data_IF_422789922854
#
_entry.id   IF_422789922854
#
_cell.length_a   1.000
_cell.length_b   1.000
_cell.length_c   1.000
_cell.angle_alpha   90.00
_cell.angle_beta   90.00
_cell.angle_gamma   90.00
#
_symmetry.space_group_name_H-M   'P 1'
#
loop_
_entity.id
_entity.type
_entity.pdbx_description
1 polymer ?
#
# COMPACT_ATOMS: atom_id res chain seq x y z
N UNK A 1 -15.31 3.75 -21.58
CA UNK A 1 -15.11 3.94 -20.07
C UNK A 1 -14.91 3.45 -19.48
N UNK A 2 -13.50 3.61 -18.85
CA UNK A 2 -13.18 2.24 -17.93
C UNK A 2 -13.73 1.95 -16.54
N UNK A 3 -14.22 0.79 -16.35
CA UNK A 3 -14.68 -0.09 -15.47
C UNK A 3 -14.17 0.53 -13.78
N UNK A 4 -14.93 0.57 -12.97
CA UNK A 4 -14.33 1.17 -11.62
C UNK A 4 -13.12 0.35 -10.84
N UNK A 5 -13.45 -1.18 -11.08
CA UNK A 5 -12.58 -1.90 -10.35
C UNK A 5 -11.10 -1.72 -11.28
N UNK A 6 -11.16 -1.39 -12.65
CA UNK A 6 -10.06 -0.89 -13.41
C UNK A 6 -9.03 -0.13 -13.25
N UNK A 7 -9.67 1.02 -13.11
CA UNK A 7 -9.49 2.24 -12.10
C UNK A 7 -8.64 1.95 -11.28
N UNK A 8 -9.01 1.46 -9.94
CA UNK A 8 -8.55 1.31 -8.56
C UNK A 8 -7.44 0.09 -8.78
N UNK A 9 -7.34 -0.54 -9.39
CA UNK A 9 -6.27 -1.87 -9.79
C UNK A 9 -4.98 -0.89 -10.55
N UNK A 10 -5.12 -0.15 -11.16
CA UNK A 10 -4.14 0.66 -11.68
C UNK A 10 -3.79 1.92 -11.04
N UNK A 11 -4.65 2.39 -10.23
CA UNK A 11 -4.46 3.19 -9.16
C UNK A 11 -3.26 2.37 -8.23
N UNK A 12 -3.61 1.19 -7.23
CA UNK A 12 -2.87 0.46 -6.54
C UNK A 12 -1.34 0.43 -7.29
N UNK A 13 -1.38 -0.17 -8.98
CA UNK A 13 0.04 -0.64 -9.38
C UNK A 13 0.44 0.90 -9.64
N UNK A 14 0.29 1.76 -10.19
CA UNK A 14 0.89 3.41 -10.35
C UNK A 14 1.81 2.91 -8.64
N UNK A 15 1.73 2.83 -7.35
CA UNK A 15 1.86 3.01 -6.18
C UNK A 15 3.13 2.40 -5.80
N UNK A 16 3.00 1.02 -6.36
CA UNK A 16 4.28 0.07 -6.81
C UNK A 16 5.02 0.62 -7.63
N UNK A 17 4.92 0.77 -8.58
CA UNK A 17 5.62 1.87 -9.93
C UNK A 17 6.47 2.81 -9.38
N UNK A 18 6.07 3.72 -8.46
CA UNK A 18 6.07 5.05 -7.94
C UNK A 18 7.04 4.93 -6.53
N UNK A 19 7.49 3.93 -6.02
CA UNK A 19 8.34 3.47 -5.09
C UNK A 19 9.35 2.40 -6.32
N UNK A 20 9.24 1.89 -6.96
CA UNK A 20 10.60 1.40 -7.92
C UNK A 20 11.28 2.43 -8.07
N UNK A 21 10.42 2.97 -8.83
CA UNK A 21 11.25 4.77 -9.18
C UNK A 21 11.79 5.71 -7.99
N UNK A 22 11.15 5.81 -7.18
CA UNK A 22 11.44 6.61 -6.37
C UNK A 22 13.19 5.52 -6.00
N UNK A 23 13.13 4.38 -5.13
CA UNK A 23 13.88 3.22 -4.92
C UNK A 23 15.13 3.53 -5.85
N UNK A 24 15.11 3.19 -7.23
CA UNK A 24 15.91 3.45 -7.88
C UNK A 24 16.93 5.24 -8.24
N UNK A 25 16.03 6.10 -8.17
CA UNK A 25 16.92 7.07 -7.83
C UNK A 25 17.67 7.67 -6.28
N UNK A 26 16.99 6.88 -5.54
CA UNK A 26 17.33 7.02 -3.94
C UNK A 26 18.65 6.66 -3.97
N UNK A 27 18.89 4.93 -4.81
CA UNK A 27 19.83 4.28 -4.34
C UNK A 27 20.93 4.93 -5.31
N UNK A 28 20.73 5.07 -6.36
CA UNK A 28 21.66 6.02 -7.39
C UNK A 28 22.14 7.34 -6.85
N UNK A 29 21.25 8.07 -6.07
CA UNK A 29 21.88 9.27 -5.15
C UNK A 29 22.59 8.44 -4.45
N UNK A 30 22.65 7.63 -3.38
CA UNK A 30 23.06 7.50 -2.24
C UNK A 30 24.58 6.57 -2.83
N UNK A 31 24.41 6.10 -4.09
CA UNK A 31 25.84 5.17 -4.73
C UNK A 31 26.73 6.31 -5.05
N UNK A 32 26.12 7.65 -5.59
CA UNK A 32 26.56 8.83 -6.02
C UNK A 32 27.35 9.57 -4.90
N UNK A 33 26.56 9.90 -3.35
CA UNK A 33 26.87 10.35 -2.70
C UNK A 33 28.15 10.07 -1.72
N UNK A 34 27.65 8.27 -2.17
CA UNK A 34 28.82 7.65 -1.23
C UNK A 34 30.56 7.92 -2.02
N UNK A 35 30.53 8.15 -3.11
CA UNK A 35 32.02 8.70 -3.52
C UNK A 35 32.41 10.28 -3.86
N UNK A 36 31.21 10.84 -3.48
CA UNK A 36 31.05 12.37 -3.43
C UNK A 36 29.72 12.81 -2.73
N UNK A 37 29.97 13.67 -1.51
CA UNK A 37 28.93 13.98 -0.69
C UNK A 37 28.42 15.50 -1.47
N UNK A 38 29.45 15.94 -2.49
CA UNK A 38 28.96 17.29 -2.96
C UNK A 38 27.73 17.28 -4.09
N UNK A 39 27.14 16.19 -4.11
CA UNK A 39 26.28 15.67 -4.94
C UNK A 39 24.91 16.25 -4.47
N UNK A 40 24.76 16.46 -2.82
CA UNK A 40 23.89 16.90 -2.10
C UNK A 40 23.84 18.15 -2.56
N UNK A 41 22.90 18.39 -3.26
CA UNK A 41 22.73 20.21 -3.24
C UNK A 41 21.42 20.95 -2.35
N UNK A 42 20.87 19.92 -1.24
CA UNK A 42 19.62 20.28 -0.90
C UNK A 42 20.46 19.81 0.79
N UNK A 43 19.20 21.36 1.62
CA UNK A 43 19.90 21.20 3.22
C UNK A 43 19.78 19.76 4.11
N UNK A 44 20.08 18.59 3.37
CA UNK A 44 20.02 17.30 3.85
C UNK A 44 21.36 16.30 4.06
N UNK A 45 21.67 15.28 4.93
CA UNK A 45 22.81 14.64 5.29
C UNK A 45 22.73 13.09 4.37
N UNK A 46 23.78 12.52 4.21
CA UNK A 46 23.82 11.59 3.57
C UNK A 46 22.94 10.17 4.38
N UNK A 47 23.21 10.58 6.11
CA UNK A 47 22.47 9.97 6.95
C UNK A 47 20.93 10.18 7.03
N UNK A 48 20.45 11.00 6.23
CA UNK A 48 18.92 11.38 6.17
C UNK A 48 18.25 10.80 5.14
N UNK A 49 19.20 10.77 3.88
CA UNK A 49 18.96 10.02 2.24
C UNK A 49 18.95 8.72 3.13
N UNK A 50 19.52 7.78 3.75
CA UNK A 50 20.18 6.63 3.71
C UNK A 50 18.77 5.63 5.16
N UNK A 51 18.40 6.79 6.00
CA UNK A 51 17.35 6.65 6.63
C UNK A 51 16.01 6.74 5.86
N UNK A 52 15.52 7.58 4.86
CA UNK A 52 14.75 7.46 4.20
C UNK A 52 14.36 6.33 3.06
N UNK A 53 15.33 5.79 2.65
CA UNK A 53 15.66 4.95 1.53
C UNK A 53 15.42 3.99 2.89
N UNK A 54 16.00 3.49 3.94
CA UNK A 54 15.51 2.83 4.35
C UNK A 54 14.11 2.47 4.78
N UNK A 55 13.36 3.01 5.12
CA UNK A 55 11.68 3.80 5.47
C UNK A 55 11.20 3.46 4.13
N UNK A 56 11.71 3.61 2.72
CA UNK A 56 11.16 3.46 1.09
C UNK A 56 9.75 2.90 1.18
N UNK A 57 10.39 1.07 1.75
CA UNK A 57 9.62 0.30 1.73
C UNK A 57 7.73 0.26 2.52
N UNK A 58 7.96 0.62 3.53
CA UNK A 58 7.00 1.04 4.57
C UNK A 58 5.85 2.08 4.55
N UNK A 59 6.90 2.88 4.04
CA UNK A 59 6.37 4.21 3.41
C UNK A 59 5.18 3.94 2.63
N UNK A 60 5.62 3.25 1.48
CA UNK A 60 4.88 2.71 -0.18
C UNK A 60 3.51 1.45 0.41
N UNK A 61 3.66 0.61 1.34
CA UNK A 61 3.17 -0.02 2.14
C UNK A 61 1.83 0.47 2.50
N UNK A 62 2.13 1.77 3.26
CA UNK A 62 0.95 2.44 4.17
C UNK A 62 -0.17 2.93 3.07
N UNK A 63 0.81 3.70 1.54
CA UNK A 63 -0.01 4.39 0.85
C UNK A 63 -0.53 3.44 -0.12
N UNK A 64 0.04 2.00 -0.17
CA UNK A 64 -0.83 1.68 -0.76
C UNK A 64 -2.08 0.47 -0.49
N UNK A 65 -2.03 0.65 0.72
CA UNK A 65 -3.29 0.34 1.76
C UNK A 65 -4.51 1.54 1.76
N UNK A 66 -3.65 2.74 2.06
CA UNK A 66 -4.63 3.77 2.07
C UNK A 66 -5.56 3.83 0.26
N UNK A 67 -4.87 3.44 -0.86
CA UNK A 67 -5.69 3.40 -2.12
C UNK A 67 -6.65 2.01 -2.11
N UNK A 68 -6.13 1.12 -1.54
CA UNK A 68 -7.34 -0.01 -1.47
C UNK A 68 -8.31 0.44 -0.67
N UNK A 69 -7.60 1.03 0.08
CA UNK A 69 -8.95 1.28 1.65
C UNK A 69 -10.17 2.33 0.88
N UNK A 70 -9.31 3.05 0.09
CA UNK A 70 -10.60 3.93 -0.51
C UNK A 70 -11.38 3.30 -1.93
N UNK A 71 -10.85 2.35 -2.31
CA UNK A 71 -11.93 2.20 -3.65
C UNK A 71 -12.67 1.05 -2.60
N UNK A 72 -11.77 0.24 -1.41
CA UNK A 72 -13.02 -0.43 -0.87
C UNK A 72 -14.17 0.32 -0.22
N UNK A 73 -14.19 1.88 0.04
CA UNK A 73 -15.10 2.35 0.41
C UNK A 73 -15.81 2.59 -0.42
N UNK A 74 -15.22 3.26 -1.55
CA UNK A 74 -16.25 3.63 -2.76
C UNK A 74 -16.99 2.02 -3.04
N UNK A 75 -16.37 1.04 -2.82
CA UNK A 75 -17.26 -0.21 -3.49
C UNK A 75 -18.32 -0.27 -2.56
N UNK A 76 -18.20 -0.21 -0.89
CA UNK A 76 -19.13 -0.30 -0.24
C UNK A 76 -20.58 0.78 -0.40
N UNK A 77 -19.86 1.98 -0.29
CA UNK A 77 -20.79 3.20 -0.62
C UNK A 77 -22.01 2.82 -1.84
N UNK A 78 -21.41 2.78 -2.89
CA UNK A 78 -22.26 2.26 -4.14
C UNK A 78 -23.27 0.66 -3.99
N UNK A 79 -22.38 -0.30 -3.26
CA UNK A 79 -23.05 -1.86 -3.28
C UNK A 79 -24.16 -1.60 -2.66
N UNK A 80 -24.02 -0.86 -1.22
CA UNK A 80 -24.56 -0.84 0.16
C UNK A 80 -25.65 0.23 0.39
N UNK A 81 -25.47 1.72 -0.10
CA UNK A 81 -26.33 2.70 -0.12
C UNK A 81 -26.23 3.39 1.19
N UNK A 82 -25.11 2.84 1.40
CA UNK A 82 -24.87 3.22 3.23
C UNK A 82 -23.39 4.22 3.11
N UNK A 83 -22.99 3.97 4.39
CA UNK A 83 -21.95 4.63 4.88
C UNK A 83 -21.14 3.75 5.25
N UNK A 84 -19.44 3.96 4.63
CA UNK A 84 -18.68 2.64 4.66
C UNK A 84 -18.30 3.02 6.56
N UNK A 85 -17.89 1.25 7.23
CA UNK A 85 -17.50 1.13 8.69
C UNK A 85 -16.20 2.08 8.44
N UNK A 86 -16.16 2.63 9.89
CA UNK A 86 -14.67 3.44 10.44
C UNK A 86 -13.35 2.44 10.52
N UNK A 87 -13.27 1.82 10.63
CA UNK A 87 -12.69 0.47 11.31
C UNK A 87 -12.13 -0.08 9.65
N UNK A 88 -11.28 -0.29 9.16
CA UNK A 88 -10.76 -0.76 8.37
C UNK A 88 -10.66 -2.51 8.20
N UNK A 89 -10.85 -3.09 9.26
CA UNK A 89 -10.91 -4.49 9.81
C UNK A 89 -12.77 -4.99 9.34
N UNK A 90 -13.10 -4.10 9.72
CA UNK A 90 -14.82 -4.16 9.69
C UNK A 90 -15.06 -3.82 7.84
N UNK A 91 -14.60 -3.33 7.04
CA UNK A 91 -14.64 -2.76 6.03
C UNK A 91 -14.12 -3.85 5.34
N UNK A 92 -12.92 -4.13 5.51
CA UNK A 92 -12.46 -5.58 4.49
C UNK A 92 -13.07 -6.81 5.10
N UNK A 93 -13.94 -7.26 5.86
CA UNK A 93 -14.46 -8.00 6.36
C UNK A 93 -16.13 -8.50 5.71
N UNK A 94 -16.70 -7.26 6.09
CA UNK A 94 -18.14 -6.65 5.26
C UNK A 94 -17.80 -6.86 3.79
N UNK A 95 -17.22 -6.69 2.98
CA UNK A 95 -17.18 -6.38 1.74
C UNK A 95 -16.88 -8.00 1.12
N UNK A 96 -15.98 -8.96 2.08
CA UNK A 96 -15.64 -10.07 1.60
C UNK A 96 -16.62 -10.94 2.06
N UNK A 97 -17.21 -10.86 2.81
CA UNK A 97 -18.42 -11.79 3.47
C UNK A 97 -19.48 -11.25 2.18
N UNK A 98 -20.03 -9.96 1.48
CA UNK A 98 -20.73 -9.28 0.20
C UNK A 98 -20.35 -10.71 -0.82
N UNK A 99 -19.09 -10.30 -0.88
CA UNK A 99 -18.92 -11.19 -2.32
C UNK A 99 -18.24 -12.09 -2.25
N UNK A 100 -18.66 -13.11 -0.99
CA UNK A 100 -17.93 -14.83 -1.12
C UNK A 100 -16.64 -14.43 -1.24
N UNK A 101 -15.72 -14.04 -0.55
CA UNK A 101 -13.99 -13.66 -0.93
C UNK A 101 -13.38 -14.83 -0.43
N UNK A 102 -13.01 -15.30 -0.61
CA UNK A 102 -12.18 -16.84 -0.32
C UNK A 102 -11.36 -16.12 1.39
N UNK A 103 -11.18 -16.90 2.30
CA UNK A 103 -10.69 -16.66 3.50
C UNK A 103 -9.28 -16.52 3.15
N UNK A 104 -8.51 -17.38 2.59
CA UNK A 104 -7.26 -16.66 2.39
C UNK A 104 -6.61 -15.46 2.09
N UNK A 105 -7.50 -14.69 0.72
CA UNK A 105 -7.23 -13.50 0.40
C UNK A 105 -7.88 -12.55 1.29
N UNK A 106 -8.59 -12.80 2.33
CA UNK A 106 -9.01 -11.86 3.53
C UNK A 106 -7.59 -12.03 5.01
N UNK A 107 -6.80 -13.00 5.10
CA UNK A 107 -6.19 -12.94 5.58
C UNK A 107 -4.93 -12.52 4.88
N UNK A 108 -4.73 -12.12 3.82
CA UNK A 108 -3.58 -11.46 2.97
C UNK A 108 -3.40 -10.50 3.21
N UNK A 109 -5.11 -9.69 3.01
CA UNK A 109 -4.98 -8.18 3.32
C UNK A 109 -5.24 -7.69 4.39
N UNK A 110 -5.61 -9.03 5.46
CA UNK A 110 -5.23 -8.35 6.95
C UNK A 110 -4.02 -8.22 7.39
N UNK A 111 -2.61 -9.01 6.92
CA UNK A 111 -1.37 -9.10 6.79
C UNK A 111 -0.86 -8.17 6.61
N UNK A 112 -1.70 -7.36 5.54
CA UNK A 112 -1.39 -5.80 4.97
C UNK A 112 -1.32 -4.86 5.68
N UNK A 113 -2.63 -4.81 6.33
CA UNK A 113 -3.33 -4.21 7.49
C UNK A 113 -2.30 -3.62 8.42
N UNK A 114 -2.14 -5.38 8.93
CA UNK A 114 -1.48 -5.29 10.33
C UNK A 114 -0.14 -4.88 9.68
N UNK A 115 1.06 -5.63 9.11
CA UNK A 115 2.01 -4.76 8.71
C UNK A 115 1.76 -3.15 8.92
N UNK A 116 1.06 -2.51 7.90
CA UNK A 116 0.82 -0.66 8.27
C UNK A 116 0.54 -0.26 9.59
N UNK A 117 -0.06 -1.22 10.42
CA UNK A 117 -0.47 -0.73 11.97
C UNK A 117 1.09 -0.72 12.42
N UNK A 118 1.85 -1.71 12.27
CA UNK A 118 2.79 -2.27 13.14
C UNK A 118 4.05 -0.95 12.42
N UNK A 119 3.72 -0.35 11.42
CA UNK A 119 4.53 0.68 10.64
C UNK A 119 4.31 2.25 11.27
N UNK A 120 2.96 2.13 11.82
CA UNK A 120 2.51 3.65 12.50
C UNK A 120 2.31 3.56 13.65
N UNK A 121 2.38 2.69 14.25
CA UNK A 121 2.51 2.44 15.73
C UNK A 121 3.65 2.21 16.60
N UNK A 122 4.19 3.06 17.41
CA UNK A 122 5.44 2.28 18.06
C UNK A 122 5.69 0.95 19.06
N UNK A 123 5.10 0.17 18.27
CA UNK A 123 5.06 -1.36 18.50
C UNK A 123 6.99 -1.74 18.80
N UNK A 124 7.08 -2.57 20.16
CA UNK A 124 8.30 -3.28 20.08
C UNK A 124 8.84 -4.62 19.34
N UNK A 125 7.56 -5.41 18.80
CA UNK A 125 8.01 -6.62 17.71
C UNK A 125 7.31 -5.99 16.71
N UNK A 126 8.67 -5.76 15.77
CA UNK A 126 8.11 -5.30 14.17
C UNK A 126 8.42 -6.71 13.44
N UNK A 127 7.15 -7.71 13.46
CA UNK A 127 6.84 -8.58 12.53
C UNK A 127 7.68 -8.71 11.17
N UNK A 128 7.59 -9.98 10.06
CA UNK A 128 8.29 -9.72 9.24
C UNK A 128 7.79 -8.65 8.17
N UNK A 129 8.68 -7.96 7.51
CA UNK A 129 8.08 -6.73 6.87
C UNK A 129 7.73 -7.26 5.41
N UNK A 130 6.08 -6.56 5.00
CA UNK A 130 5.90 -7.20 3.79
C UNK A 130 6.61 -6.47 2.92
N UNK A 131 6.67 -6.91 1.45
CA UNK A 131 7.29 -5.84 0.14
C UNK A 131 5.88 -4.97 0.12
N UNK A 132 6.40 -4.66 -0.55
CA UNK A 132 5.41 -3.65 -1.83
C UNK A 132 4.68 -4.51 -2.65
N UNK A 133 5.38 -5.70 -3.39
CA UNK A 133 4.87 -6.88 -4.36
C UNK A 133 3.77 -7.26 -3.25
N UNK A 134 4.46 -7.97 -2.76
CA UNK A 134 3.83 -9.15 -2.30
C UNK A 134 2.26 -8.51 -1.31
N UNK A 135 2.16 -7.00 -0.81
CA UNK A 135 1.26 -6.24 -0.41
C UNK A 135 0.69 -5.93 -1.81
N UNK A 136 1.10 -5.24 -2.57
CA UNK A 136 -0.23 -5.13 -3.96
C UNK A 136 -0.75 -6.27 -4.86
N UNK A 137 0.48 -7.10 -4.51
CA UNK A 137 -0.32 -8.78 -5.28
C UNK A 137 -1.58 -9.15 -4.58
N UNK A 138 -1.44 -9.23 -2.61
CA UNK A 138 -2.56 -9.54 -2.02
C UNK A 138 -4.27 -8.82 -2.25
N UNK A 139 -3.75 -7.28 -2.36
CA UNK A 139 -4.74 -5.96 -2.61
C UNK A 139 -5.34 -6.10 -3.77
N UNK A 140 -4.82 -6.34 -4.93
CA UNK A 140 -5.10 -7.22 -6.14
C UNK A 140 -6.04 -8.00 -6.30
N UNK A 141 -6.15 -9.39 -5.66
CA UNK A 141 -6.67 -10.28 -5.31
C UNK A 141 -7.16 -10.05 -4.71
N UNK A 142 -7.79 -9.38 -4.18
CA UNK A 142 -9.21 -9.56 -3.07
C UNK A 142 -10.28 -8.27 -3.82
N UNK A 143 -9.24 -7.17 -4.48
CA UNK A 143 -10.17 -6.04 -5.71
C UNK A 143 -10.58 -7.12 -6.90
N UNK A 144 -9.74 -8.23 -7.38
CA UNK A 144 -10.17 -9.13 -8.34
C UNK A 144 -11.92 -9.86 -8.39
N UNK A 145 -12.60 -10.01 -7.56
CA UNK A 145 -13.56 -10.48 -6.60
C UNK A 145 -14.76 -9.06 -6.58
N UNK A 146 -14.29 -7.95 -6.65
CA UNK A 146 -15.46 -6.92 -6.80
C UNK A 146 -15.90 -7.18 -7.68
N UNK A 147 -17.49 -6.66 -7.91
CA UNK A 147 -18.13 -6.25 -9.09
C UNK A 147 -16.97 -5.04 -9.80
N UNK A 148 -17.34 -5.27 -12.14
CA UNK A 148 -16.11 -4.07 -12.46
C UNK A 148 -16.99 -2.53 -12.06
N UNK A 149 -18.04 -3.03 -12.50
CA UNK A 149 -18.67 -1.36 -12.33
C UNK A 149 -19.91 -0.58 -10.98
N UNK A 150 -19.81 -1.06 -10.04
CA UNK A 150 -19.82 -0.46 -8.68
C UNK A 150 -19.70 0.62 -8.93
#
# INVERSE_FOLDING_TARGET
MSRKRDTWLSRIKAVEREHAAVRFATNRLLEEAEHDPTVIKINVSLREIRNASGRLEGTYVVRLFAEFESGLRSCWSAVRGADPPSRAVDLVNGTAARHAIPHDYIENVHAVRNSRNDLVHERVEVGEPISIAKARGDVCRFFGFLPPDW
#
